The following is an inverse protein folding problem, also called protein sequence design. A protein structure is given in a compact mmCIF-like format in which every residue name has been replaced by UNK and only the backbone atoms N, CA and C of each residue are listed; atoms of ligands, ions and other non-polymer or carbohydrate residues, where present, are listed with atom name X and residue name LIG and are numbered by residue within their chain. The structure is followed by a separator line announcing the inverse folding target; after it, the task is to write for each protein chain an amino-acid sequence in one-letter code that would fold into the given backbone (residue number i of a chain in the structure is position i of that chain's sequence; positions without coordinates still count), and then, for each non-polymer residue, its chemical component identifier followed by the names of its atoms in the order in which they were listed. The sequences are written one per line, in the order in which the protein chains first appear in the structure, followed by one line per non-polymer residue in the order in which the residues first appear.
data_IF_465218579451
#
_entry.id   IF_465218579451
#
_cell.length_a   1.000
_cell.length_b   1.000
_cell.length_c   1.000
_cell.angle_alpha   90.00
_cell.angle_beta   90.00
_cell.angle_gamma   90.00
#
_symmetry.space_group_name_H-M   'P 1'
#
loop_
_entity.id
_entity.type
_entity.pdbx_description
1 polymer ?
2 water ?
#
# COMPACT_ATOMS: atom_id res chain seq x y z
N UNK A 6 13.08 -9.71 -12.67
CA UNK A 6 13.50 -8.54 -11.90
C UNK A 6 12.40 -8.12 -10.92
N UNK A 7 12.58 -6.93 -10.31
CA UNK A 7 11.67 -6.43 -9.28
C UNK A 7 10.41 -5.82 -9.89
N UNK A 8 10.51 -5.23 -11.07
CA UNK A 8 9.36 -4.63 -11.73
C UNK A 8 8.37 -5.69 -12.21
N UNK A 9 8.87 -6.75 -12.87
CA UNK A 9 8.00 -7.78 -13.40
C UNK A 9 7.12 -8.41 -12.33
N UNK A 10 7.66 -8.66 -11.14
CA UNK A 10 6.86 -9.32 -10.11
C UNK A 10 5.67 -8.47 -9.72
N UNK A 11 5.90 -7.16 -9.48
CA UNK A 11 4.81 -6.29 -9.10
C UNK A 11 3.76 -6.23 -10.20
N UNK A 12 4.18 -6.13 -11.46
CA UNK A 12 3.19 -6.01 -12.52
C UNK A 12 2.40 -7.30 -12.64
N UNK A 13 3.09 -8.44 -12.55
CA UNK A 13 2.41 -9.73 -12.58
C UNK A 13 1.41 -9.82 -11.44
N UNK A 14 1.83 -9.47 -10.22
CA UNK A 14 0.93 -9.59 -9.07
C UNK A 14 -0.25 -8.66 -9.22
N UNK A 15 0.01 -7.41 -9.59
CA UNK A 15 -1.07 -6.44 -9.86
C UNK A 15 -2.07 -7.03 -10.86
N UNK A 16 -1.57 -7.62 -11.94
CA UNK A 16 -2.48 -8.19 -12.93
C UNK A 16 -3.30 -9.33 -12.33
N UNK A 17 -2.66 -10.15 -11.52
CA UNK A 17 -3.39 -11.25 -10.93
C UNK A 17 -4.42 -10.73 -9.94
N UNK A 18 -4.04 -9.71 -9.14
CA UNK A 18 -4.89 -9.25 -8.05
C UNK A 18 -6.19 -8.66 -8.57
N UNK A 19 -6.13 -7.86 -9.64
CA UNK A 19 -7.29 -7.13 -10.14
C UNK A 19 -7.96 -7.80 -11.32
N UNK A 20 -7.20 -8.56 -12.13
CA UNK A 20 -7.76 -9.05 -13.37
C UNK A 20 -7.71 -10.56 -13.59
N UNK A 21 -6.54 -11.20 -13.45
CA UNK A 21 -6.47 -12.56 -13.99
C UNK A 21 -6.82 -13.64 -12.99
N UNK A 22 -6.63 -13.39 -11.70
CA UNK A 22 -6.95 -14.36 -10.66
C UNK A 22 -8.04 -13.85 -9.72
N UNK A 23 -8.36 -12.57 -9.75
CA UNK A 23 -9.41 -12.05 -8.88
C UNK A 23 -9.09 -12.13 -7.40
N UNK A 24 -7.81 -12.01 -7.05
CA UNK A 24 -7.44 -12.04 -5.66
C UNK A 24 -8.14 -10.97 -4.85
N UNK A 25 -8.47 -9.81 -5.46
CA UNK A 25 -9.16 -8.80 -4.67
C UNK A 25 -10.51 -9.31 -4.18
N UNK A 26 -11.10 -10.26 -4.90
CA UNK A 26 -12.36 -10.81 -4.45
C UNK A 26 -12.16 -12.01 -3.55
N UNK A 27 -11.06 -12.75 -3.76
CA UNK A 27 -10.67 -13.79 -2.80
C UNK A 27 -10.48 -13.21 -1.40
N UNK A 28 -9.76 -12.08 -1.30
CA UNK A 28 -9.52 -11.48 0.01
C UNK A 28 -10.73 -10.72 0.51
N UNK A 29 -11.55 -10.15 -0.39
CA UNK A 29 -12.84 -9.65 0.08
C UNK A 29 -13.66 -10.76 0.72
N UNK A 30 -13.65 -11.96 0.15
CA UNK A 30 -14.41 -13.03 0.77
C UNK A 30 -13.79 -13.44 2.12
N UNK A 31 -12.47 -13.55 2.18
CA UNK A 31 -11.81 -13.91 3.44
C UNK A 31 -12.19 -12.94 4.54
N UNK A 32 -12.19 -11.66 4.23
CA UNK A 32 -12.50 -10.61 5.21
C UNK A 32 -13.99 -10.57 5.54
N UNK A 33 -14.85 -10.76 4.55
CA UNK A 33 -16.28 -10.84 4.88
C UNK A 33 -16.56 -12.01 5.80
N UNK A 34 -15.98 -13.18 5.52
CA UNK A 34 -16.18 -14.33 6.40
C UNK A 34 -15.64 -14.07 7.79
N UNK A 35 -14.62 -13.23 7.88
CA UNK A 35 -14.05 -12.93 9.17
C UNK A 35 -14.97 -11.98 9.92
N UNK A 36 -15.51 -10.96 9.23
CA UNK A 36 -16.37 -9.99 9.90
C UNK A 36 -17.66 -10.64 10.38
N UNK A 37 -18.22 -11.56 9.57
CA UNK A 37 -19.39 -12.30 10.05
C UNK A 37 -19.03 -13.17 11.25
N UNK A 38 -17.80 -13.71 11.29
CA UNK A 38 -17.36 -14.50 12.43
C UNK A 38 -17.43 -13.69 13.71
N UNK A 39 -16.89 -12.48 13.67
CA UNK A 39 -16.99 -11.60 14.82
C UNK A 39 -18.42 -11.15 15.07
N UNK A 40 -19.18 -10.86 14.01
CA UNK A 40 -20.55 -10.38 14.20
C UNK A 40 -21.40 -11.42 14.93
N UNK A 41 -21.18 -12.71 14.63
CA UNK A 41 -21.94 -13.76 15.32
C UNK A 41 -21.54 -13.89 16.77
N UNK A 42 -20.38 -13.35 17.17
CA UNK A 42 -19.93 -13.39 18.56
C UNK A 42 -20.27 -12.11 19.31
N UNK A 43 -20.89 -11.13 18.66
CA UNK A 43 -21.22 -9.86 19.29
C UNK A 43 -20.06 -8.90 19.24
N UNK A 48 -20.87 -2.16 11.46
CA UNK A 48 -19.58 -1.76 10.88
C UNK A 48 -19.74 -1.30 9.43
N UNK A 49 -19.09 -0.19 9.11
CA UNK A 49 -19.09 0.37 7.76
C UNK A 49 -17.97 -0.26 6.93
N UNK A 50 -18.34 -0.87 5.81
CA UNK A 50 -17.38 -1.48 4.90
C UNK A 50 -17.29 -0.62 3.65
N UNK A 51 -16.08 -0.51 3.09
CA UNK A 51 -15.91 0.19 1.83
C UNK A 51 -15.25 -0.77 0.85
N UNK A 52 -15.94 -1.07 -0.25
CA UNK A 52 -15.49 -1.97 -1.30
C UNK A 52 -15.08 -1.18 -2.53
N UNK A 53 -14.28 -1.81 -3.38
CA UNK A 53 -13.96 -1.23 -4.68
C UNK A 53 -14.96 -1.67 -5.74
N UNK A 54 -15.30 -0.73 -6.64
CA UNK A 54 -16.09 -1.08 -7.82
C UNK A 54 -15.19 -1.90 -8.75
N UNK A 55 -15.78 -2.49 -9.80
CA UNK A 55 -15.01 -3.33 -10.71
C UNK A 55 -13.73 -2.60 -11.12
N UNK A 56 -12.57 -3.26 -11.11
CA UNK A 56 -11.33 -2.55 -11.41
C UNK A 56 -11.39 -1.90 -12.77
N UNK A 57 -10.74 -0.75 -12.92
CA UNK A 57 -10.88 0.02 -14.14
C UNK A 57 -10.06 -0.67 -15.20
N UNK A 58 -10.38 -0.34 -16.43
CA UNK A 58 -9.53 -0.81 -17.50
C UNK A 58 -8.14 -0.19 -17.41
N UNK A 59 -7.97 0.92 -16.71
CA UNK A 59 -6.67 1.57 -16.55
C UNK A 59 -6.40 1.75 -15.07
N UNK A 60 -5.44 0.99 -14.55
CA UNK A 60 -5.10 1.08 -13.13
C UNK A 60 -4.26 2.33 -12.90
N UNK A 61 -4.33 2.85 -11.70
CA UNK A 61 -3.52 3.99 -11.29
C UNK A 61 -2.50 3.49 -10.31
N UNK A 62 -1.22 3.66 -10.65
CA UNK A 62 -0.12 3.05 -9.88
C UNK A 62 0.88 4.15 -9.53
N UNK A 63 1.25 4.21 -8.24
CA UNK A 63 2.22 5.16 -7.71
C UNK A 63 3.45 4.37 -7.32
N UNK A 64 4.60 4.71 -7.90
CA UNK A 64 5.87 4.06 -7.55
C UNK A 64 6.69 5.08 -6.78
N UNK A 65 7.18 4.70 -5.59
CA UNK A 65 7.93 5.62 -4.74
C UNK A 65 9.25 4.97 -4.37
N UNK A 66 10.36 5.68 -4.53
CA UNK A 66 11.65 5.22 -4.08
C UNK A 66 12.61 4.84 -5.16
N UNK A 67 12.16 4.82 -6.42
CA UNK A 67 12.98 4.51 -7.58
C UNK A 67 13.47 5.81 -8.20
N UNK A 68 14.80 5.94 -8.37
CA UNK A 68 15.28 7.17 -9.00
C UNK A 68 15.07 7.12 -10.51
N UNK A 69 14.83 5.94 -11.07
CA UNK A 69 14.51 5.75 -12.48
C UNK A 69 13.04 5.35 -12.62
N UNK A 70 12.42 5.77 -13.71
CA UNK A 70 11.07 5.27 -13.98
C UNK A 70 11.16 3.88 -14.57
N UNK A 71 10.39 2.91 -14.05
CA UNK A 71 10.48 1.53 -14.52
C UNK A 71 9.24 1.04 -15.28
N UNK A 75 1.78 2.91 -20.25
CA UNK A 75 1.28 1.76 -20.99
C UNK A 75 -0.25 1.67 -20.96
N UNK A 76 -0.84 1.05 -21.98
CA UNK A 76 -2.25 0.67 -21.88
C UNK A 76 -2.52 -0.09 -20.59
N UNK A 77 -3.59 0.30 -19.92
CA UNK A 77 -4.07 -0.33 -18.71
C UNK A 77 -3.24 0.06 -17.50
N UNK A 78 -2.19 0.87 -17.64
CA UNK A 78 -1.33 1.19 -16.49
C UNK A 78 -0.92 2.64 -16.56
N UNK A 79 -1.42 3.44 -15.62
CA UNK A 79 -0.99 4.83 -15.45
C UNK A 79 -0.03 4.84 -14.27
N UNK A 80 1.26 4.96 -14.54
CA UNK A 80 2.25 4.92 -13.49
C UNK A 80 2.70 6.33 -13.21
N UNK A 81 2.74 6.72 -11.93
CA UNK A 81 3.33 7.98 -11.48
C UNK A 81 4.51 7.60 -10.60
N UNK A 82 5.71 8.05 -10.94
CA UNK A 82 6.86 7.71 -10.12
C UNK A 82 7.36 8.97 -9.40
N UNK A 83 7.72 8.82 -8.13
CA UNK A 83 8.21 9.88 -7.28
C UNK A 83 9.46 9.45 -6.54
N UNK A 84 10.38 10.38 -6.30
CA UNK A 84 11.52 10.07 -5.47
C UNK A 84 12.10 11.36 -4.92
N UNK A 85 12.80 11.25 -3.77
CA UNK A 85 13.57 12.40 -3.26
C UNK A 85 14.69 12.81 -4.20
N UNK A 86 15.30 11.86 -4.91
CA UNK A 86 16.52 12.13 -5.66
C UNK A 86 16.40 11.54 -7.04
N UNK A 87 15.50 12.07 -7.87
CA UNK A 87 15.28 11.46 -9.18
C UNK A 87 16.48 11.62 -10.10
N UNK A 88 16.67 10.59 -10.92
CA UNK A 88 17.76 10.57 -11.87
C UNK A 88 17.34 11.09 -13.22
N UNK A 89 16.05 11.02 -13.52
CA UNK A 89 15.47 11.43 -14.80
C UNK A 89 14.24 12.30 -14.56
N UNK A 90 13.94 13.18 -15.53
CA UNK A 90 12.74 14.00 -15.46
C UNK A 90 11.46 13.17 -15.39
N UNK A 91 11.49 11.90 -15.82
CA UNK A 91 10.32 11.04 -15.79
C UNK A 91 9.89 10.70 -14.36
N UNK A 92 10.70 11.00 -13.35
CA UNK A 92 10.36 10.76 -11.96
C UNK A 92 10.20 12.12 -11.29
N UNK A 93 9.04 12.35 -10.70
CA UNK A 93 8.77 13.61 -10.03
C UNK A 93 9.55 13.71 -8.73
N UNK A 94 10.08 14.90 -8.45
CA UNK A 94 10.82 15.10 -7.19
C UNK A 94 9.85 15.33 -6.06
N UNK A 95 10.02 14.58 -4.99
CA UNK A 95 9.16 14.75 -3.84
C UNK A 95 9.83 14.19 -2.61
N UNK A 96 9.51 14.74 -1.42
CA UNK A 96 9.74 14.04 -0.14
C UNK A 96 8.40 13.42 0.23
N UNK A 97 8.27 12.10 0.01
CA UNK A 97 7.02 11.38 0.22
C UNK A 97 6.42 11.69 1.58
N UNK A 98 7.26 11.84 2.61
CA UNK A 98 6.71 12.06 3.96
C UNK A 98 6.09 13.44 4.14
N UNK A 99 6.46 14.41 3.30
CA UNK A 99 5.93 15.76 3.48
C UNK A 99 4.79 16.09 2.50
N UNK A 100 4.58 15.24 1.52
CA UNK A 100 3.48 15.42 0.57
C UNK A 100 2.14 15.34 1.28
N UNK A 101 1.20 16.22 0.91
CA UNK A 101 -0.11 16.23 1.57
C UNK A 101 -1.06 15.38 0.72
N UNK A 102 -1.65 14.33 1.31
CA UNK A 102 -2.51 13.41 0.55
C UNK A 102 -3.93 13.91 0.76
N UNK A 103 -4.58 14.43 -0.30
CA UNK A 103 -5.81 15.20 -0.06
C UNK A 103 -6.86 14.80 -1.07
N UNK A 104 -8.12 14.90 -0.71
CA UNK A 104 -9.19 14.59 -1.67
C UNK A 104 -9.41 15.78 -2.62
N UNK A 105 -10.26 15.56 -3.62
CA UNK A 105 -10.65 16.66 -4.49
C UNK A 105 -9.68 16.98 -5.60
N UNK A 106 -8.62 16.18 -5.78
CA UNK A 106 -7.70 16.35 -6.89
C UNK A 106 -7.51 14.94 -7.45
N UNK A 107 -7.04 14.86 -8.70
CA UNK A 107 -6.68 13.55 -9.27
C UNK A 107 -5.27 13.47 -9.84
N UNK A 108 -4.54 14.55 -9.83
CA UNK A 108 -3.23 14.54 -10.40
C UNK A 108 -2.31 15.17 -9.38
N UNK A 109 -1.04 14.77 -9.37
CA UNK A 109 -0.05 15.45 -8.53
C UNK A 109 -0.13 16.95 -8.68
N UNK A 110 0.07 17.63 -7.56
CA UNK A 110 0.15 19.08 -7.54
C UNK A 110 1.58 19.53 -7.29
N UNK A 111 2.16 20.26 -8.23
CA UNK A 111 3.58 20.66 -8.16
C UNK A 111 3.70 22.14 -7.81
N UNK A 112 4.60 22.45 -6.87
CA UNK A 112 4.99 23.82 -6.62
C UNK A 112 6.50 23.86 -6.79
N UNK A 113 6.98 24.71 -7.70
CA UNK A 113 8.42 24.93 -7.90
C UNK A 113 9.17 23.61 -8.12
N UNK A 114 8.60 22.76 -8.98
CA UNK A 114 9.26 21.55 -9.45
C UNK A 114 9.23 20.35 -8.51
N UNK A 115 8.57 20.48 -7.36
CA UNK A 115 8.43 19.43 -6.35
C UNK A 115 6.97 19.10 -6.14
N UNK A 116 6.66 17.82 -5.87
CA UNK A 116 5.29 17.43 -5.60
C UNK A 116 4.90 17.96 -4.23
N UNK A 117 3.77 18.65 -4.17
CA UNK A 117 3.29 19.13 -2.87
C UNK A 117 2.07 18.39 -2.36
N UNK A 118 1.17 17.99 -3.25
CA UNK A 118 -0.01 17.24 -2.87
C UNK A 118 -0.17 16.09 -3.84
N UNK A 119 -0.69 14.97 -3.33
CA UNK A 119 -1.09 13.82 -4.15
C UNK A 119 -2.54 13.51 -3.85
N UNK A 120 -3.26 12.91 -4.82
CA UNK A 120 -4.68 12.59 -4.63
C UNK A 120 -4.92 11.47 -3.62
N UNK A 121 -5.87 11.68 -2.72
CA UNK A 121 -6.28 10.68 -1.75
C UNK A 121 -7.23 9.67 -2.36
N UNK A 122 -7.16 8.43 -1.88
CA UNK A 122 -8.12 7.38 -2.26
C UNK A 122 -8.23 7.29 -3.77
N UNK A 123 -7.07 7.28 -4.42
CA UNK A 123 -6.98 7.37 -5.87
C UNK A 123 -6.26 6.19 -6.54
N UNK A 124 -5.30 5.54 -5.87
CA UNK A 124 -4.42 4.56 -6.51
C UNK A 124 -4.87 3.14 -6.20
N UNK A 125 -4.91 2.30 -7.21
CA UNK A 125 -5.18 0.89 -6.98
C UNK A 125 -3.96 0.22 -6.34
N UNK A 126 -2.78 0.77 -6.60
CA UNK A 126 -1.54 0.15 -6.14
C UNK A 126 -0.52 1.24 -5.82
N UNK A 127 0.17 1.09 -4.70
CA UNK A 127 1.34 1.91 -4.38
C UNK A 127 2.51 0.93 -4.26
N UNK A 128 3.59 1.21 -4.96
CA UNK A 128 4.79 0.38 -4.93
C UNK A 128 5.84 1.14 -4.14
N UNK A 129 6.44 0.49 -3.11
CA UNK A 129 7.61 1.06 -2.44
C UNK A 129 8.86 0.38 -2.96
N UNK A 130 9.67 1.09 -3.73
CA UNK A 130 10.80 0.49 -4.37
C UNK A 130 11.98 0.86 -3.51
N UNK A 131 12.17 0.08 -2.45
CA UNK A 131 13.21 0.23 -1.46
C UNK A 131 12.92 1.40 -0.52
N UNK A 132 11.75 2.04 -0.61
CA UNK A 132 11.52 3.26 0.17
C UNK A 132 11.84 3.03 1.64
N UNK A 133 11.45 1.88 2.17
CA UNK A 133 11.65 1.64 3.60
C UNK A 133 13.13 1.52 3.96
N UNK A 134 13.97 1.12 3.01
CA UNK A 134 15.38 1.00 3.31
C UNK A 134 16.00 2.36 3.50
N UNK A 135 15.34 3.44 3.06
CA UNK A 135 15.91 4.79 3.19
C UNK A 135 15.54 5.49 4.51
N UNK A 136 14.57 4.97 5.22
CA UNK A 136 13.98 5.66 6.36
C UNK A 136 14.89 5.53 7.57
N UNK A 137 15.04 6.63 8.35
CA UNK A 137 15.91 6.58 9.55
C UNK A 137 15.32 5.85 10.76
N UNK A 138 14.03 5.53 10.81
CA UNK A 138 13.47 4.96 12.04
C UNK A 138 12.31 4.02 11.77
N UNK A 139 11.97 3.23 12.78
CA UNK A 139 10.73 2.48 12.65
C UNK A 139 9.56 3.43 12.55
N UNK A 140 9.68 4.62 13.16
CA UNK A 140 8.56 5.56 13.14
C UNK A 140 8.29 6.06 11.73
N UNK A 141 9.35 6.35 10.97
CA UNK A 141 9.19 6.90 9.62
C UNK A 141 8.77 5.85 8.61
N UNK A 142 9.17 4.60 8.84
CA UNK A 142 8.63 3.51 8.02
C UNK A 142 7.14 3.42 8.20
N UNK A 143 6.67 3.47 9.45
CA UNK A 143 5.23 3.40 9.69
C UNK A 143 4.52 4.57 9.03
N UNK A 144 5.11 5.77 9.09
CA UNK A 144 4.54 6.96 8.46
C UNK A 144 4.38 6.79 6.95
N UNK A 145 5.36 6.16 6.32
CA UNK A 145 5.28 5.85 4.90
C UNK A 145 4.06 4.98 4.63
N UNK A 146 3.81 4.00 5.51
CA UNK A 146 2.65 3.16 5.32
C UNK A 146 1.37 3.95 5.56
N UNK A 147 1.38 4.88 6.51
CA UNK A 147 0.19 5.72 6.73
C UNK A 147 -0.12 6.57 5.51
N UNK A 148 0.92 7.15 4.89
CA UNK A 148 0.72 7.82 3.59
C UNK A 148 0.18 6.87 2.57
N UNK A 149 0.78 5.70 2.44
CA UNK A 149 0.26 4.75 1.45
C UNK A 149 -1.23 4.51 1.66
N UNK A 150 -1.62 4.20 2.87
CA UNK A 150 -3.02 3.88 3.13
C UNK A 150 -3.92 5.00 2.66
N UNK A 151 -3.53 6.25 2.89
CA UNK A 151 -4.41 7.37 2.49
C UNK A 151 -4.48 7.50 0.98
N UNK A 152 -3.41 7.11 0.27
CA UNK A 152 -3.38 7.16 -1.20
C UNK A 152 -4.20 6.07 -1.85
N UNK A 153 -4.40 4.95 -1.17
CA UNK A 153 -5.00 3.78 -1.82
C UNK A 153 -6.51 3.83 -1.85
N UNK A 154 -7.08 3.34 -2.94
CA UNK A 154 -8.51 3.16 -3.02
C UNK A 154 -8.88 2.03 -2.07
N UNK A 155 -10.16 1.91 -1.70
CA UNK A 155 -10.58 0.70 -0.98
C UNK A 155 -10.14 -0.56 -1.71
N UNK A 156 -9.62 -1.54 -0.96
CA UNK A 156 -9.12 -2.83 -1.47
C UNK A 156 -7.89 -2.69 -2.36
N UNK A 157 -7.25 -1.53 -2.40
CA UNK A 157 -6.01 -1.43 -3.15
C UNK A 157 -4.87 -2.10 -2.42
N UNK A 158 -3.72 -2.16 -3.10
CA UNK A 158 -2.60 -2.91 -2.59
C UNK A 158 -1.37 -2.02 -2.46
N UNK A 159 -0.62 -2.26 -1.40
CA UNK A 159 0.71 -1.71 -1.20
C UNK A 159 1.72 -2.83 -1.46
N UNK A 160 2.59 -2.65 -2.47
CA UNK A 160 3.63 -3.62 -2.85
C UNK A 160 4.97 -3.13 -2.33
N UNK A 161 5.64 -3.95 -1.51
CA UNK A 161 6.87 -3.57 -0.86
C UNK A 161 7.97 -4.39 -1.49
N UNK A 162 9.09 -3.75 -1.78
CA UNK A 162 10.22 -4.38 -2.47
C UNK A 162 11.44 -4.32 -1.57
N UNK A 163 12.19 -5.42 -1.52
CA UNK A 163 13.59 -5.42 -1.09
C UNK A 163 14.28 -6.60 -1.77
N UNK A 164 15.00 -6.34 -2.86
CA UNK A 164 15.89 -7.37 -3.41
C UNK A 164 16.90 -7.77 -2.35
N UNK A 165 17.29 -9.04 -2.36
CA UNK A 165 18.10 -9.58 -1.29
C UNK A 165 19.51 -8.99 -1.27
N UNK A 170 20.77 -3.91 6.56
CA UNK A 170 20.43 -4.67 7.75
C UNK A 170 20.39 -6.16 7.53
N UNK A 171 20.38 -6.95 8.61
CA UNK A 171 20.43 -8.41 8.48
C UNK A 171 19.21 -8.95 7.74
N UNK A 172 18.03 -8.39 7.98
CA UNK A 172 16.80 -8.77 7.29
C UNK A 172 16.19 -7.56 6.58
N UNK A 173 15.47 -7.84 5.49
CA UNK A 173 14.80 -6.78 4.74
C UNK A 173 13.58 -6.26 5.50
N UNK A 174 13.37 -4.94 5.43
CA UNK A 174 12.27 -4.26 6.12
C UNK A 174 11.04 -4.36 5.22
N UNK A 175 10.22 -5.40 5.45
CA UNK A 175 9.03 -5.69 4.66
C UNK A 175 7.78 -5.58 5.51
N UNK A 176 7.93 -5.06 6.73
CA UNK A 176 6.86 -4.94 7.74
C UNK A 176 6.29 -6.32 8.11
N UNK A 177 7.12 -7.36 7.95
CA UNK A 177 6.67 -8.72 8.24
C UNK A 177 6.23 -8.86 9.67
N UNK A 178 7.01 -8.33 10.60
CA UNK A 178 6.69 -8.38 12.02
C UNK A 178 5.81 -7.21 12.47
N UNK A 179 5.09 -6.53 11.53
CA UNK A 179 4.31 -5.35 11.90
C UNK A 179 2.87 -5.48 11.46
N UNK A 180 2.35 -6.71 11.42
CA UNK A 180 0.95 -6.86 11.02
C UNK A 180 0.02 -6.25 12.04
N UNK A 181 0.42 -6.18 13.31
CA UNK A 181 -0.45 -5.55 14.29
C UNK A 181 -0.60 -4.06 13.99
N UNK A 182 0.52 -3.34 13.87
CA UNK A 182 0.49 -1.91 13.69
C UNK A 182 -0.13 -1.57 12.33
N UNK A 183 0.22 -2.35 11.30
CA UNK A 183 -0.43 -2.16 10.03
C UNK A 183 -1.91 -2.51 10.06
N UNK A 184 -2.32 -3.50 10.86
CA UNK A 184 -3.76 -3.77 10.96
C UNK A 184 -4.48 -2.63 11.65
N UNK A 185 -3.78 -1.94 12.56
CA UNK A 185 -4.43 -0.89 13.30
C UNK A 185 -4.68 0.29 12.39
N UNK A 186 -3.87 0.40 11.33
CA UNK A 186 -4.03 1.41 10.30
C UNK A 186 -5.03 1.00 9.23
N UNK A 187 -5.29 -0.31 9.07
CA UNK A 187 -6.21 -0.78 8.05
C UNK A 187 -5.61 -1.65 6.96
N UNK A 188 -4.36 -2.07 7.10
CA UNK A 188 -3.66 -2.84 6.08
C UNK A 188 -3.45 -4.27 6.56
N UNK A 189 -3.71 -5.26 5.67
CA UNK A 189 -3.62 -6.67 6.02
C UNK A 189 -2.71 -7.35 5.01
N UNK A 190 -1.81 -8.21 5.50
CA UNK A 190 -0.90 -8.91 4.58
C UNK A 190 -1.65 -9.88 3.70
N UNK A 191 -1.31 -9.88 2.39
CA UNK A 191 -1.96 -10.80 1.47
C UNK A 191 -0.96 -11.62 0.66
N UNK A 192 0.31 -11.24 0.68
CA UNK A 192 1.29 -12.03 -0.05
C UNK A 192 2.70 -11.76 0.43
N UNK A 193 3.53 -12.81 0.38
CA UNK A 193 4.94 -12.78 0.74
C UNK A 193 5.65 -13.80 -0.13
N UNK A 194 6.64 -13.36 -0.89
CA UNK A 194 7.42 -14.26 -1.72
C UNK A 194 8.88 -13.85 -1.61
N UNK A 195 9.77 -14.82 -1.45
CA UNK A 195 11.20 -14.51 -1.35
C UNK A 195 11.89 -14.47 -2.73
N UNK A 201 9.59 -9.56 -1.78
CA UNK A 201 8.26 -9.03 -2.10
C UNK A 201 7.18 -9.26 -1.07
N UNK A 202 6.48 -8.20 -0.72
CA UNK A 202 5.48 -8.31 0.31
C UNK A 202 4.33 -7.43 -0.09
N UNK A 203 3.10 -7.91 0.08
CA UNK A 203 1.98 -7.11 -0.34
C UNK A 203 0.97 -6.96 0.79
N UNK A 204 0.55 -5.75 1.02
CA UNK A 204 -0.51 -5.48 1.97
C UNK A 204 -1.74 -4.93 1.26
N UNK A 205 -2.91 -5.24 1.79
CA UNK A 205 -4.17 -4.82 1.19
C UNK A 205 -4.92 -3.89 2.15
N UNK A 206 -5.56 -2.86 1.60
CA UNK A 206 -6.46 -1.98 2.34
C UNK A 206 -7.79 -2.69 2.54
N UNK A 207 -8.07 -3.08 3.77
CA UNK A 207 -9.18 -3.96 4.12
C UNK A 207 -10.50 -3.25 3.97
N UNK A 208 -11.57 -4.04 3.76
CA UNK A 208 -12.90 -3.50 3.51
C UNK A 208 -13.37 -2.65 4.67
N UNK A 209 -12.85 -2.92 5.86
CA UNK A 209 -13.20 -2.12 7.04
C UNK A 209 -11.99 -2.01 7.95
N UNK A 210 -11.62 -0.77 8.33
CA UNK A 210 -10.57 -0.60 9.33
C UNK A 210 -10.96 -1.12 10.70
N UNK A 211 -12.24 -0.94 11.06
CA UNK A 211 -12.70 -1.51 12.33
C UNK A 211 -12.52 -3.01 12.35
N UNK A 212 -12.77 -3.67 11.22
CA UNK A 212 -12.49 -5.09 11.11
C UNK A 212 -11.03 -5.39 11.37
N UNK A 213 -10.15 -4.69 10.64
CA UNK A 213 -8.73 -4.94 10.75
C UNK A 213 -8.26 -4.62 12.17
N UNK A 214 -8.73 -3.49 12.73
CA UNK A 214 -8.39 -3.15 14.12
C UNK A 214 -8.82 -4.27 15.08
N UNK A 215 -10.02 -4.85 14.91
CA UNK A 215 -10.43 -5.90 15.84
C UNK A 215 -9.56 -7.14 15.69
N UNK A 216 -9.25 -7.53 14.45
CA UNK A 216 -8.29 -8.61 14.26
C UNK A 216 -7.00 -8.30 15.01
N UNK A 217 -6.46 -7.09 14.83
CA UNK A 217 -5.31 -6.66 15.62
C UNK A 217 -5.56 -6.80 17.13
N UNK A 218 -6.74 -6.38 17.61
CA UNK A 218 -7.11 -6.50 19.03
C UNK A 218 -7.01 -7.93 19.55
N UNK A 219 -7.49 -8.91 18.75
CA UNK A 219 -7.52 -10.30 19.19
C UNK A 219 -6.12 -10.92 19.20
N UNK A 220 -5.21 -10.40 18.37
CA UNK A 220 -3.83 -10.88 18.34
C UNK A 220 -2.88 -9.88 18.99
N UNK A 221 -3.36 -9.16 20.01
CA UNK A 221 -2.54 -8.13 20.63
C UNK A 221 -1.29 -8.73 21.31
N UNK A 222 -1.44 -9.87 22.00
CA UNK A 222 -0.29 -10.48 22.66
C UNK A 222 0.77 -10.86 21.65
N UNK A 223 0.37 -11.55 20.57
CA UNK A 223 1.37 -11.92 19.57
C UNK A 223 1.93 -10.69 18.88
N UNK A 224 1.10 -9.65 18.71
CA UNK A 224 1.56 -8.48 17.99
C UNK A 224 2.54 -7.64 18.80
N UNK A 225 2.25 -7.44 20.09
CA UNK A 225 3.18 -6.80 21.00
C UNK A 225 4.47 -7.61 21.19
N UNK A 226 4.42 -8.93 21.02
CA UNK A 226 5.64 -9.74 21.07
C UNK A 226 6.57 -9.43 19.90
N UNK A 227 6.00 -9.14 18.72
CA UNK A 227 6.82 -8.87 17.56
C UNK A 227 7.22 -7.41 17.41
N UNK A 228 6.41 -6.47 17.91
CA UNK A 228 6.65 -5.06 17.62
C UNK A 228 7.42 -4.33 18.71
N UNK A 229 7.66 -4.97 19.86
CA UNK A 229 8.66 -4.51 20.82
C UNK A 229 9.79 -5.51 20.86
#
# INVERSE_FOLDING_TARGET
ELQARSRIKWAIDYITKYFFTEGIYLQKRQREQRLLESYRAEGKLGEVQCRLMEEPPDRLHVLDVGSCFNPFSSAPHLEVTALDLCPATEDVLQADFLKVEVVPGIREPELEEGSVRRLPASHYECVIFSLLLEYMPSAEQRLQCCLQAYDLLLPEGILVLITPDSQHVGKNAHLMKNWRYSLARIGLLRVRFEKLPHISCMVFRKAISRELSQHWASIHREEGMCEEIRIPQDDS
#
